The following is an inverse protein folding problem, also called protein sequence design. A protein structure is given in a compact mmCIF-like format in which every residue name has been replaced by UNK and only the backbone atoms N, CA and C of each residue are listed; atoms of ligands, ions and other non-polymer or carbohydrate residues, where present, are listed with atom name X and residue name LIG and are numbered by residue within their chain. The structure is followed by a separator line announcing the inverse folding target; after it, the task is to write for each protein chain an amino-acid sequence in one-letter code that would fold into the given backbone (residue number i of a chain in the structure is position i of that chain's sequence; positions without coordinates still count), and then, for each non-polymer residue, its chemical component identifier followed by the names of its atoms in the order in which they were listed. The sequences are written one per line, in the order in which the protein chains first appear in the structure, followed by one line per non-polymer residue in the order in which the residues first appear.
data_IF_879121543172
#
_entry.id   IF_879121543172
#
_cell.length_a   1.000
_cell.length_b   1.000
_cell.length_c   1.000
_cell.angle_alpha   90.00
_cell.angle_beta   90.00
_cell.angle_gamma   90.00
#
_symmetry.space_group_name_H-M   'P 1'
#
loop_
_entity.id
_entity.type
_entity.pdbx_description
1 polymer ?
#
# COMPACT_ATOMS: atom_id res chain seq x y z
N UNK A 1 23.69 58.85 -47.50
CA UNK A 1 23.69 58.17 -46.90
C UNK A 1 22.71 57.74 -46.28
N UNK A 2 22.77 56.29 -47.02
CA UNK A 2 21.61 55.26 -46.78
C UNK A 2 20.83 54.57 -45.57
N UNK A 3 19.96 54.74 -45.55
CA UNK A 3 19.88 54.24 -43.93
C UNK A 3 18.83 52.65 -44.45
N UNK A 4 19.40 51.74 -43.65
CA UNK A 4 18.57 50.57 -43.54
C UNK A 4 18.73 50.31 -42.65
N UNK A 5 16.81 50.54 -42.85
CA UNK A 5 16.11 49.55 -41.83
C UNK A 5 16.04 48.03 -41.44
N UNK A 6 16.62 47.30 -41.01
CA UNK A 6 16.42 46.15 -40.27
C UNK A 6 15.31 45.67 -39.69
N UNK A 7 14.42 44.82 -40.28
CA UNK A 7 12.96 44.89 -39.47
C UNK A 7 13.74 43.36 -38.29
N UNK A 8 13.08 43.81 -37.57
CA UNK A 8 13.30 42.78 -35.89
C UNK A 8 11.75 42.26 -36.52
N UNK A 9 12.06 40.92 -36.62
CA UNK A 9 10.71 39.76 -37.17
C UNK A 9 10.67 39.20 -35.63
N UNK A 10 9.48 40.23 -34.71
CA UNK A 10 8.99 39.85 -32.95
C UNK A 10 8.42 38.43 -33.79
N UNK A 11 9.14 37.31 -32.77
CA UNK A 11 8.39 36.20 -32.77
C UNK A 11 7.41 36.04 -31.82
N UNK A 12 6.04 36.46 -32.13
CA UNK A 12 5.11 36.24 -31.38
C UNK A 12 5.10 34.66 -30.79
N UNK A 13 5.44 34.35 -29.83
CA UNK A 13 5.01 32.88 -29.14
C UNK A 13 3.53 32.82 -29.33
N UNK A 14 2.60 31.58 -30.16
CA UNK A 14 1.15 31.73 -29.73
C UNK A 14 1.24 31.57 -28.94
N UNK A 15 -0.09 31.15 -28.00
CA UNK A 15 -0.69 30.83 -26.97
C UNK A 15 -1.20 29.40 -27.59
N UNK A 16 -0.11 28.51 -27.00
CA UNK A 16 -0.62 27.11 -27.24
C UNK A 16 -2.21 27.01 -26.44
N UNK A 17 -3.18 26.48 -27.14
CA UNK A 17 -4.33 26.33 -26.38
C UNK A 17 -4.04 25.22 -25.19
N UNK A 18 -4.83 25.10 -24.20
CA UNK A 18 -4.88 24.13 -23.68
C UNK A 18 -4.94 23.07 -23.95
N UNK A 19 -4.51 22.14 -23.14
CA UNK A 19 -4.59 20.46 -23.62
C UNK A 19 -5.29 19.78 -22.34
N UNK A 20 -6.92 19.82 -22.31
CA UNK A 20 -7.02 19.23 -21.01
C UNK A 20 -7.11 17.40 -20.91
N UNK A 21 -6.70 16.80 -19.90
CA UNK A 21 -6.59 15.49 -19.96
C UNK A 21 -7.02 14.33 -19.76
N UNK A 22 -7.91 13.04 -20.43
CA UNK A 22 -8.59 12.23 -19.94
C UNK A 22 -6.92 11.13 -19.79
N UNK A 23 -7.45 10.37 -19.09
CA UNK A 23 -5.71 9.20 -18.30
C UNK A 23 -6.52 8.22 -19.25
N UNK A 24 -5.51 7.92 -20.20
CA UNK A 24 -5.90 7.03 -21.33
C UNK A 24 -5.53 5.39 -20.60
N UNK A 25 -4.48 5.24 -20.32
CA UNK A 25 -4.01 4.18 -19.30
C UNK A 25 -3.08 4.32 -18.67
N UNK A 26 -2.29 2.89 -18.03
CA UNK A 26 -1.28 2.53 -17.39
C UNK A 26 0.03 2.70 -18.62
N UNK A 27 0.64 3.15 -18.80
CA UNK A 27 2.22 3.48 -19.45
C UNK A 27 3.20 2.37 -19.06
N UNK A 28 3.86 1.22 -19.88
CA UNK A 28 4.16 -0.02 -19.53
C UNK A 28 5.84 0.05 -20.07
N UNK A 29 5.64 1.11 -20.51
CA UNK A 29 7.32 1.30 -21.11
C UNK A 29 7.99 1.25 -20.10
N UNK A 30 8.14 1.34 -19.08
CA UNK A 30 9.46 0.84 -18.23
C UNK A 30 8.62 0.01 -16.96
N UNK A 31 8.11 -0.81 -17.77
CA UNK A 31 7.14 -2.19 -17.16
C UNK A 31 7.56 -3.25 -17.46
N UNK A 32 8.14 -4.66 -17.21
CA UNK A 32 8.19 -5.58 -17.66
C UNK A 32 6.65 -6.49 -16.82
N UNK A 33 5.64 -6.32 -17.85
CA UNK A 33 4.70 -6.62 -17.55
C UNK A 33 4.57 -8.88 -17.42
N UNK A 34 3.66 -8.50 -16.34
CA UNK A 34 4.27 -10.34 -16.07
C UNK A 34 3.24 -10.99 -17.42
N UNK A 35 3.02 -12.79 -17.04
CA UNK A 35 2.11 -13.22 -17.75
C UNK A 35 0.74 -13.06 -17.35
N UNK A 36 -0.54 -13.14 -17.96
CA UNK A 36 -2.07 -13.54 -17.88
C UNK A 36 -1.87 -14.84 -16.50
N UNK A 37 -2.87 -14.62 -15.59
CA UNK A 37 -3.00 -15.27 -14.55
C UNK A 37 -4.33 -15.51 -14.56
N UNK A 38 -5.01 -17.12 -14.98
CA UNK A 38 -6.20 -17.19 -15.20
C UNK A 38 -7.00 -18.28 -14.38
N UNK A 39 -6.13 -18.27 -13.49
CA UNK A 39 -6.44 -20.01 -12.58
C UNK A 39 -6.29 -19.45 -11.05
N UNK A 40 -7.70 -20.03 -10.52
CA UNK A 40 -7.66 -19.56 -8.76
C UNK A 40 -6.40 -20.35 -8.53
N UNK A 41 -6.18 -18.60 -7.43
CA UNK A 41 -4.84 -18.71 -6.43
C UNK A 41 -3.68 -19.09 -7.02
N UNK A 42 -3.48 -18.51 -8.24
CA UNK A 42 -2.34 -18.21 -9.11
C UNK A 42 -1.87 -16.62 -9.07
N UNK A 43 -0.56 -16.38 -9.28
CA UNK A 43 -0.28 -14.20 -8.84
C UNK A 43 1.02 -14.39 -9.89
N UNK A 44 1.08 -13.21 -10.20
CA UNK A 44 2.00 -12.66 -11.20
C UNK A 44 2.19 -11.32 -10.99
N UNK A 45 3.37 -11.23 -11.30
CA UNK A 45 3.79 -9.48 -11.31
C UNK A 45 4.29 -9.16 -12.76
N UNK A 46 3.92 -7.53 -12.59
CA UNK A 46 4.67 -6.36 -13.23
C UNK A 46 5.54 -5.65 -12.66
N UNK A 47 7.13 -5.88 -13.36
CA UNK A 47 7.86 -4.88 -12.50
C UNK A 47 8.09 -3.88 -13.31
N UNK A 48 8.31 -3.23 -12.56
CA UNK A 48 8.50 -1.62 -12.57
C UNK A 48 10.02 -1.25 -12.46
N UNK A 49 10.43 -0.93 -13.65
CA UNK A 49 12.48 0.02 -13.85
C UNK A 49 12.31 1.66 -13.59
N UNK A 50 13.42 1.95 -13.10
CA UNK A 50 13.82 3.20 -13.04
C UNK A 50 13.92 3.88 -14.53
N UNK A 51 14.08 3.13 -15.67
CA UNK A 51 13.72 3.52 -16.70
C UNK A 51 13.62 2.57 -17.67
N UNK A 52 13.51 3.10 -18.84
CA UNK A 52 13.11 2.09 -20.50
C UNK A 52 13.15 0.41 -19.80
N UNK A 53 12.13 -0.49 -19.86
CA UNK A 53 12.12 -1.74 -19.78
C UNK A 53 13.23 -2.86 -20.34
N UNK A 54 13.38 -2.27 -21.81
CA UNK A 54 14.19 -3.15 -22.33
C UNK A 54 15.74 -2.37 -22.22
N UNK A 55 16.46 -1.12 -21.77
CA UNK A 55 17.22 -0.94 -21.00
C UNK A 55 18.16 -2.21 -20.41
N UNK A 56 19.57 -2.15 -20.53
CA UNK A 56 20.11 -3.22 -19.99
C UNK A 56 20.84 -2.91 -18.20
N UNK A 57 20.63 -1.52 -18.44
CA UNK A 57 20.83 -1.21 -16.61
C UNK A 57 19.81 -0.57 -15.92
N UNK A 58 18.71 -1.36 -16.43
CA UNK A 58 17.32 -0.48 -15.52
C UNK A 58 17.94 -1.70 -14.30
N UNK A 59 16.90 -1.18 -13.37
CA UNK A 59 16.90 -1.38 -12.02
C UNK A 59 15.65 -1.03 -11.44
N UNK A 60 15.03 -2.07 -10.47
CA UNK A 60 13.79 -1.67 -9.63
C UNK A 60 13.67 -1.78 -8.62
N UNK A 61 13.04 -1.25 -8.14
CA UNK A 61 12.29 -1.02 -6.59
C UNK A 61 11.07 -1.00 -6.11
N UNK A 62 10.15 -1.84 -7.40
CA UNK A 62 9.17 -2.52 -6.98
C UNK A 62 8.33 -3.05 -8.51
N UNK A 63 7.19 -3.60 -8.09
CA UNK A 63 6.28 -4.27 -8.81
C UNK A 63 4.91 -4.44 -8.56
N UNK A 64 4.18 -4.32 -8.96
CA UNK A 64 2.68 -4.50 -9.34
C UNK A 64 2.25 -6.04 -8.73
N UNK A 65 1.85 -6.25 -8.09
CA UNK A 65 1.25 -7.72 -7.89
C UNK A 65 0.15 -8.02 -7.81
N UNK A 66 -0.45 -9.08 -8.52
CA UNK A 66 -1.79 -9.38 -8.91
C UNK A 66 -1.52 -10.80 -8.43
N UNK A 67 -3.22 -11.40 -8.41
CA UNK A 67 -3.69 -12.84 -8.38
C UNK A 67 -5.29 -13.04 -8.06
N UNK A 68 -5.66 -13.70 -9.20
CA UNK A 68 -6.62 -14.45 -9.22
C UNK A 68 -7.27 -15.03 -8.27
N UNK A 69 -8.78 -14.39 -7.91
CA UNK A 69 -9.53 -13.68 -8.97
C UNK A 69 -9.82 -11.92 -8.74
N UNK A 70 -9.17 -11.87 -7.76
CA UNK A 70 -9.10 -10.34 -7.40
C UNK A 70 -8.07 -9.37 -8.11
N UNK A 71 -7.47 -10.22 -9.47
CA UNK A 71 -6.53 -9.25 -9.72
C UNK A 71 -5.89 -9.66 -11.18
N UNK A 72 -6.02 -9.30 -12.17
CA UNK A 72 -5.64 -9.81 -13.61
C UNK A 72 -4.18 -9.02 -14.16
N UNK A 73 -3.61 -9.57 -15.45
CA UNK A 73 -2.57 -9.18 -15.82
C UNK A 73 -3.05 -7.74 -16.69
N UNK A 74 -2.09 -6.44 -16.51
CA UNK A 74 -1.00 -6.42 -16.03
C UNK A 74 -1.28 -6.05 -14.73
N UNK A 75 -2.01 -6.09 -13.85
CA UNK A 75 -2.79 -5.63 -12.00
C UNK A 75 -2.83 -4.34 -12.06
N UNK A 76 -2.94 -3.28 -13.01
CA UNK A 76 -3.18 -2.14 -12.69
C UNK A 76 -4.34 -1.62 -14.02
N UNK A 77 -4.68 -1.31 -13.76
CA UNK A 77 -6.09 -0.12 -14.70
C UNK A 77 -5.84 1.01 -14.76
N UNK A 78 -7.18 1.87 -15.83
CA UNK A 78 -7.64 3.00 -15.62
C UNK A 78 -8.67 2.70 -16.63
N UNK A 79 -9.94 2.92 -15.67
CA UNK A 79 -11.47 2.53 -16.18
C UNK A 79 -11.83 4.31 -16.53
N UNK A 80 -12.56 5.05 -17.42
CA UNK A 80 -12.94 6.19 -17.87
C UNK A 80 -14.53 6.53 -17.82
N UNK A 81 -15.08 5.49 -16.70
CA UNK A 81 -16.24 5.30 -16.69
C UNK A 81 -16.55 6.05 -14.81
N UNK A 82 -16.98 7.42 -15.55
CA UNK A 82 -17.78 8.15 -14.56
C UNK A 82 -19.15 7.55 -13.27
N UNK A 83 -18.67 8.18 -11.95
CA UNK A 83 -19.30 7.34 -10.86
C UNK A 83 -19.52 8.41 -10.17
N UNK A 84 -20.82 8.86 -9.28
CA UNK A 84 -20.52 9.74 -8.06
C UNK A 84 -21.06 8.65 -6.76
N UNK A 85 -20.43 8.87 -6.04
CA UNK A 85 -20.81 8.57 -4.53
C UNK A 85 -20.74 9.55 -3.37
N UNK A 86 -21.33 9.52 -2.05
CA UNK A 86 -20.97 10.64 -0.83
C UNK A 86 -20.23 11.02 -0.81
N UNK A 87 -18.86 10.36 -1.73
CA UNK A 87 -17.00 11.05 -1.35
C UNK A 87 -17.05 11.96 -2.66
N UNK A 88 -17.60 11.86 -3.40
CA UNK A 88 -17.54 13.10 -4.73
C UNK A 88 -17.82 12.31 -6.20
N UNK A 89 -17.97 13.19 -6.92
CA UNK A 89 -18.40 12.58 -8.14
C UNK A 89 -16.78 12.90 -9.00
N UNK A 90 -16.87 11.84 -10.27
CA UNK A 90 -15.25 11.14 -10.58
C UNK A 90 -15.53 10.50 -11.96
N UNK A 91 -14.35 10.84 -12.93
CA UNK A 91 -14.88 10.65 -14.34
C UNK A 91 -13.92 9.46 -14.98
N UNK A 92 -13.07 9.18 -13.77
CA UNK A 92 -13.24 7.76 -13.84
C UNK A 92 -12.16 7.18 -12.37
N UNK A 93 -11.45 5.91 -12.17
CA UNK A 93 -10.60 5.26 -11.49
C UNK A 93 -9.17 4.80 -11.88
N UNK A 94 -8.87 4.76 -11.06
CA UNK A 94 -7.10 3.80 -11.27
C UNK A 94 -7.33 2.71 -9.87
N UNK A 95 -7.21 1.61 -10.65
CA UNK A 95 -7.56 0.38 -9.67
C UNK A 95 -7.03 -1.05 -10.19
N UNK A 96 -7.06 -1.75 -9.59
CA UNK A 96 -6.53 -3.28 -9.81
C UNK A 96 -7.49 -3.73 -11.28
N UNK A 97 -6.56 -4.22 -11.82
CA UNK A 97 -7.08 -4.67 -13.32
C UNK A 97 -8.25 -6.05 -12.86
N UNK A 98 -9.24 -5.95 -12.84
CA UNK A 98 -9.87 -7.12 -12.16
C UNK A 98 -11.52 -7.19 -12.79
N UNK A 99 -12.60 -7.83 -12.72
CA UNK A 99 -14.13 -7.36 -12.84
C UNK A 99 -15.04 -6.16 -12.07
N UNK A 100 -13.71 -5.71 -11.18
CA UNK A 100 -14.32 -4.89 -10.03
C UNK A 100 -14.78 -3.70 -10.84
N UNK A 101 -15.61 -2.78 -10.65
CA UNK A 101 -16.19 -1.26 -10.96
C UNK A 101 -15.55 -0.55 -9.81
N UNK A 102 -15.31 0.85 -10.20
CA UNK A 102 -15.24 1.64 -9.43
C UNK A 102 -15.90 2.22 -7.85
N UNK A 103 -16.99 1.58 -7.97
CA UNK A 103 -18.21 1.90 -7.04
C UNK A 103 -18.65 0.48 -6.74
N UNK A 104 -17.64 -0.45 -6.86
CA UNK A 104 -18.35 -1.76 -6.19
C UNK A 104 -17.56 -1.69 -4.61
N UNK A 105 -18.28 -2.77 -3.97
CA UNK A 105 -18.10 -2.95 -2.66
C UNK A 105 -16.59 -2.95 -1.89
N UNK A 106 -17.30 -2.93 -0.74
CA UNK A 106 -15.78 -3.31 0.18
C UNK A 106 -15.59 -5.08 -0.19
N UNK A 107 -14.24 -5.07 -0.16
CA UNK A 107 -13.44 -6.38 -0.15
C UNK A 107 -13.26 -7.08 -1.35
N UNK A 108 -13.84 -5.95 -2.74
CA UNK A 108 -14.13 -6.52 -4.05
C UNK A 108 -12.49 -6.42 -4.89
N UNK A 109 -11.79 -6.63 -4.49
CA UNK A 109 -10.35 -6.72 -4.93
C UNK A 109 -9.61 -5.33 -5.59
N UNK A 110 -10.34 -3.53 -5.43
CA UNK A 110 -10.01 -3.00 -6.48
C UNK A 110 -9.08 -2.39 -5.98
N UNK A 111 -8.01 -2.96 -5.05
CA UNK A 111 -6.88 -1.90 -4.70
C UNK A 111 -5.60 -2.55 -5.62
N UNK A 112 -5.19 -1.75 -6.62
CA UNK A 112 -3.82 -2.24 -7.06
C UNK A 112 -2.78 -3.07 -5.84
N UNK A 113 -2.13 -3.66 -5.98
CA UNK A 113 -1.14 -3.82 -5.28
C UNK A 113 0.37 -3.59 -5.41
N UNK A 114 0.65 -2.43 -5.27
CA UNK A 114 1.96 -1.91 -5.05
C UNK A 114 3.13 -3.01 -4.19
N UNK A 115 4.40 -3.96 -4.35
CA UNK A 115 4.92 -4.34 -3.47
C UNK A 115 5.99 -3.53 -3.60
N UNK A 116 6.72 -2.54 -2.28
CA UNK A 116 8.09 -1.81 -2.19
C UNK A 116 8.92 -2.85 -2.17
N UNK A 117 10.12 -3.15 -3.58
CA UNK A 117 10.76 -4.24 -3.04
C UNK A 117 12.51 -3.75 -2.68
N UNK A 118 12.86 -2.14 -2.61
CA UNK A 118 13.64 -1.46 -2.40
C UNK A 118 13.43 -0.19 -1.72
N UNK A 119 14.50 0.55 -1.71
CA UNK A 119 14.23 2.05 -0.91
C UNK A 119 14.05 3.01 -1.57
N UNK A 120 14.38 2.54 -3.20
CA UNK A 120 14.02 3.74 -4.51
C UNK A 120 12.91 4.24 -4.86
N UNK A 121 13.09 5.17 -5.18
CA UNK A 121 11.44 5.10 -5.73
C UNK A 121 11.04 4.23 -7.21
N UNK A 122 9.82 3.98 -6.83
CA UNK A 122 8.95 2.97 -7.85
C UNK A 122 8.07 4.82 -8.39
N UNK A 123 7.94 4.44 -10.14
CA UNK A 123 7.51 5.55 -10.87
C UNK A 123 6.18 4.55 -11.70
N UNK A 124 5.08 5.21 -11.67
CA UNK A 124 4.06 4.75 -12.52
C UNK A 124 3.53 5.50 -13.85
N UNK A 125 3.79 5.69 -14.25
CA UNK A 125 3.08 5.81 -15.72
C UNK A 125 1.55 5.98 -16.21
N UNK A 126 1.57 7.14 -16.32
CA UNK A 126 0.37 7.21 -17.37
C UNK A 126 -0.45 8.22 -18.55
N UNK A 127 -0.66 7.30 -19.65
CA UNK A 127 -1.11 7.94 -20.79
C UNK A 127 -1.83 8.99 -20.70
N UNK A 128 -1.92 10.53 -21.20
CA UNK A 128 -3.08 11.32 -21.08
C UNK A 128 -3.02 11.64 -22.72
N UNK A 129 -4.51 11.73 -22.88
CA UNK A 129 -4.69 12.46 -24.00
C UNK A 129 -6.19 14.05 -23.85
N UNK A 130 -5.53 14.91 -25.08
CA UNK A 130 -6.03 16.08 -24.62
C UNK A 130 -7.79 16.13 -25.08
N UNK A 131 -8.21 16.51 -24.42
CA UNK A 131 -9.83 16.55 -24.60
C UNK A 131 -10.51 18.24 -23.88
N UNK A 132 -9.73 19.19 -23.87
CA UNK A 132 -10.60 20.53 -23.37
C UNK A 132 -10.92 20.23 -22.15
N UNK A 133 -11.56 18.71 -21.26
CA UNK A 133 -11.85 18.83 -20.39
C UNK A 133 -11.09 18.82 -18.39
N UNK A 134 -11.61 19.31 -17.64
CA UNK A 134 -10.81 18.85 -16.52
C UNK A 134 -11.45 17.87 -15.71
N UNK A 135 -10.80 16.53 -15.64
CA UNK A 135 -10.60 15.33 -15.48
C UNK A 135 -10.70 15.54 -13.61
N UNK A 136 -11.21 13.93 -12.70
CA UNK A 136 -11.14 13.57 -11.50
C UNK A 136 -10.95 12.10 -11.42
N UNK A 137 -9.92 11.44 -11.30
CA UNK A 137 -9.61 10.11 -11.06
C UNK A 137 -9.50 9.70 -9.72
N UNK A 138 -10.33 8.82 -8.92
CA UNK A 138 -10.11 8.10 -7.96
C UNK A 138 -9.10 7.16 -7.87
N UNK A 139 -7.71 6.97 -7.07
CA UNK A 139 -6.94 6.19 -6.72
C UNK A 139 -7.22 4.78 -5.73
N UNK A 140 -7.04 3.76 -6.21
CA UNK A 140 -7.15 2.93 -5.33
C UNK A 140 -5.80 1.74 -5.26
N UNK A 141 -5.10 2.04 -4.21
CA UNK A 141 -3.58 1.61 -4.05
C UNK A 141 -3.58 0.72 -2.67
N UNK A 142 -2.81 -0.20 -2.91
CA UNK A 142 -2.37 -1.02 -1.65
C UNK A 142 -0.57 -1.26 -1.76
N UNK A 143 -0.19 -0.29 -1.04
CA UNK A 143 1.13 -0.49 -0.84
C UNK A 143 1.88 -1.98 -0.21
N UNK A 144 2.70 -2.50 -0.06
CA UNK A 144 3.22 -3.60 0.50
C UNK A 144 4.49 -3.41 0.76
N UNK A 145 5.22 -3.07 1.90
CA UNK A 145 6.62 -3.51 2.28
C UNK A 145 7.56 -4.65 2.02
N UNK A 146 7.80 -5.26 1.44
CA UNK A 146 9.33 -6.01 0.59
C UNK A 146 9.88 -5.56 0.93
N UNK A 147 10.84 -4.01 1.45
CA UNK A 147 12.18 -3.59 1.38
C UNK A 147 13.40 -4.63 2.13
N UNK A 148 12.81 -5.18 2.60
CA UNK A 148 13.68 -5.93 3.68
C UNK A 148 14.24 -5.38 5.31
N UNK A 149 13.49 -4.00 5.55
CA UNK A 149 13.46 -2.64 6.32
C UNK A 149 12.08 -2.31 6.71
N UNK A 150 12.33 -1.94 7.54
CA UNK A 150 11.15 -0.92 8.43
C UNK A 150 11.05 0.34 7.85
N UNK A 151 9.92 0.98 7.13
CA UNK A 151 9.81 2.53 6.88
C UNK A 151 9.28 3.05 8.34
N UNK A 152 9.79 4.36 7.90
CA UNK A 152 9.46 5.84 8.87
C UNK A 152 8.21 6.15 7.79
N UNK A 153 8.66 6.24 6.74
CA UNK A 153 7.59 7.18 6.13
C UNK A 153 7.67 7.03 5.11
N UNK A 154 6.13 7.38 3.81
CA UNK A 154 6.56 7.41 2.53
C UNK A 154 6.17 8.60 1.72
N UNK A 155 6.23 9.13 0.58
CA UNK A 155 5.40 10.23 -0.19
C UNK A 155 4.96 9.70 -1.23
N UNK A 156 3.85 10.69 -1.85
CA UNK A 156 3.83 10.20 -3.38
C UNK A 156 3.38 11.44 -4.22
N UNK A 157 4.61 11.42 -5.40
CA UNK A 157 4.63 12.70 -5.82
C UNK A 157 3.95 12.70 -7.28
N UNK A 158 3.17 13.61 -7.30
CA UNK A 158 3.00 13.90 -9.46
C UNK A 158 3.88 14.47 -9.67
N UNK A 159 4.30 14.51 -11.20
CA UNK A 159 5.35 14.84 -11.94
C UNK A 159 5.70 14.10 -13.46
N UNK A 160 6.44 13.93 -14.35
CA UNK A 160 7.45 13.50 -15.33
C UNK A 160 8.03 12.87 -15.39
N UNK A 161 8.78 11.84 -16.44
CA UNK A 161 9.94 10.84 -16.27
C UNK A 161 9.85 10.48 -15.70
N UNK A 162 10.96 8.99 -14.88
CA UNK A 162 11.31 7.89 -14.51
C UNK A 162 12.61 8.19 -14.08
N UNK A 163 12.96 7.28 -12.97
CA UNK A 163 14.29 7.32 -12.42
C UNK A 163 15.00 8.64 -12.10
N UNK A 164 16.18 8.93 -12.47
CA UNK A 164 16.77 10.10 -12.56
C UNK A 164 17.09 11.25 -13.48
N UNK A 165 15.55 10.99 -14.42
CA UNK A 165 15.27 12.07 -15.63
C UNK A 165 13.84 12.47 -14.80
N UNK A 166 13.15 11.96 -13.40
CA UNK A 166 11.94 12.06 -12.86
C UNK A 166 11.97 13.75 -12.69
N UNK A 167 11.06 14.85 -13.01
CA UNK A 167 10.61 16.08 -12.83
C UNK A 167 9.47 15.96 -12.10
N UNK A 168 9.35 16.80 -10.97
CA UNK A 168 8.78 16.79 -9.96
C UNK A 168 7.73 17.81 -10.52
N UNK A 169 6.29 17.67 -10.46
CA UNK A 169 4.81 18.43 -10.74
C UNK A 169 5.35 19.70 -10.28
N UNK A 170 4.67 21.05 -11.23
CA UNK A 170 4.58 22.80 -10.13
C UNK A 170 3.25 23.11 -10.36
N UNK A 171 3.38 23.82 -8.84
CA UNK A 171 1.81 24.74 -8.73
C UNK A 171 1.19 25.28 -10.00
N UNK A 172 -0.39 24.69 -10.15
CA UNK A 172 -1.07 24.97 -10.99
C UNK A 172 -0.24 24.88 -12.73
N UNK A 173 0.18 24.05 -12.74
CA UNK A 173 0.73 23.28 -14.04
C UNK A 173 -0.61 22.28 -14.17
N UNK A 174 -1.79 22.05 -13.57
CA UNK A 174 -2.84 21.39 -14.44
C UNK A 174 -2.83 19.47 -13.65
N UNK A 175 -1.90 19.27 -13.00
CA UNK A 175 -2.11 17.82 -12.40
C UNK A 175 -1.82 18.36 -11.09
N UNK A 176 -2.65 17.66 -10.32
CA UNK A 176 -2.67 17.83 -9.26
C UNK A 176 -3.30 17.00 -8.11
N UNK A 177 -3.57 16.21 -7.22
CA UNK A 177 -3.95 15.58 -6.30
C UNK A 177 -5.20 16.62 -5.75
N UNK A 178 -6.48 15.82 -5.79
CA UNK A 178 -7.69 16.62 -5.42
C UNK A 178 -7.89 16.74 -4.41
N UNK A 179 -8.21 18.24 -3.78
CA UNK A 179 -9.00 18.77 -2.11
C UNK A 179 -10.07 18.45 -2.28
N UNK A 180 -10.83 17.99 -3.54
CA UNK A 180 -12.45 18.74 -3.23
C UNK A 180 -13.09 17.58 -3.38
N UNK A 181 -12.64 16.54 -2.95
CA UNK A 181 -13.28 15.04 -2.43
C UNK A 181 -13.11 14.51 -0.87
N UNK A 182 -13.86 13.71 -0.75
CA UNK A 182 -14.20 13.81 1.04
C UNK A 182 -14.05 11.45 0.94
N UNK A 183 -12.99 11.79 0.85
CA UNK A 183 -11.92 10.06 0.72
C UNK A 183 -12.46 9.21 2.30
N UNK A 184 -12.37 10.26 3.14
CA UNK A 184 -11.54 9.65 4.27
C UNK A 184 -12.93 9.66 5.45
N UNK A 185 -12.04 9.40 6.88
CA UNK A 185 -12.36 9.96 7.92
C UNK A 185 -12.37 11.36 8.34
N UNK A 186 -13.34 11.82 8.73
CA UNK A 186 -13.70 13.23 9.11
C UNK A 186 -13.12 14.09 7.54
N UNK A 187 -14.07 13.99 6.76
CA UNK A 187 -14.24 14.54 4.92
C UNK A 187 -12.56 14.65 4.68
N UNK A 188 -11.70 14.11 4.95
CA UNK A 188 -10.20 13.96 4.35
C UNK A 188 -10.40 13.47 2.67
N UNK A 189 -9.81 14.53 2.11
CA UNK A 189 -9.45 14.09 0.60
C UNK A 189 -8.38 13.01 0.20
N UNK A 190 -7.59 12.96 1.05
CA UNK A 190 -6.55 11.73 0.99
C UNK A 190 -6.20 10.61 2.45
N UNK A 191 -6.75 9.97 2.41
CA UNK A 191 -5.51 9.16 3.83
C UNK A 191 -5.33 7.77 3.53
N UNK A 192 -4.65 7.26 4.46
CA UNK A 192 -3.81 6.07 4.71
C UNK A 192 -4.39 4.77 5.54
N UNK A 193 -4.79 3.60 5.42
CA UNK A 193 -4.95 2.80 6.12
C UNK A 193 -4.72 1.61 6.48
N UNK A 194 -4.57 0.75 7.52
CA UNK A 194 -4.10 -0.59 8.06
C UNK A 194 -4.89 -1.15 7.59
N UNK A 195 -5.31 -2.44 7.21
CA UNK A 195 -6.47 -3.39 6.79
C UNK A 195 -7.59 -3.43 8.30
N UNK A 196 -8.60 -3.34 7.83
CA UNK A 196 -9.41 -3.44 8.80
C UNK A 196 -9.82 -4.48 9.44
N UNK A 197 -9.43 -6.17 9.20
CA UNK A 197 -9.49 -6.83 10.32
C UNK A 197 -8.34 -6.95 10.97
N UNK A 198 -7.55 -5.52 11.53
CA UNK A 198 -6.67 -5.58 12.26
C UNK A 198 -6.46 -4.35 13.08
N UNK A 199 -7.36 -3.27 12.39
CA UNK A 199 -7.79 -2.19 13.48
C UNK A 199 -8.97 -1.35 12.78
N UNK A 200 -9.59 -1.67 13.51
CA UNK A 200 -11.06 -0.95 13.10
C UNK A 200 -12.44 -1.15 13.90
N UNK A 201 -13.17 -0.41 13.94
CA UNK A 201 -14.28 -0.27 15.27
C UNK A 201 -15.64 -1.35 14.11
N UNK A 202 -16.05 -1.88 14.80
CA UNK A 202 -17.72 -2.63 14.04
C UNK A 202 -18.68 -0.85 14.27
N UNK A 203 -18.39 0.32 14.65
CA UNK A 203 -19.20 1.30 15.16
C UNK A 203 -18.86 2.01 13.80
N UNK A 204 -19.73 3.35 13.21
CA UNK A 204 -19.78 3.82 11.98
C UNK A 204 -18.93 4.69 12.27
N UNK A 205 -17.96 4.82 11.02
CA UNK A 205 -18.07 4.16 9.71
C UNK A 205 -17.73 2.55 9.82
N UNK A 206 -18.35 1.48 9.66
CA UNK A 206 -18.38 0.40 9.66
C UNK A 206 -17.93 0.18 7.93
N UNK A 207 -16.61 -0.23 7.27
CA UNK A 207 -16.44 -0.72 5.57
C UNK A 207 -17.35 -1.74 5.78
N UNK A 208 -17.39 -2.84 6.13
CA UNK A 208 -17.76 -4.04 6.28
C UNK A 208 -19.13 -3.92 7.36
N UNK A 209 -20.39 -3.73 6.77
CA UNK A 209 -21.36 -4.36 7.99
C UNK A 209 -22.15 -5.43 8.17
N UNK A 210 -21.20 -6.37 7.23
CA UNK A 210 -21.88 -7.94 7.57
C UNK A 210 -20.95 -8.58 8.79
N UNK A 211 -19.36 -7.65 9.02
CA UNK A 211 -18.25 -8.10 9.83
C UNK A 211 -18.55 -7.44 10.77
N UNK A 212 -19.10 -8.10 12.15
CA UNK A 212 -19.67 -7.81 13.32
C UNK A 212 -18.33 -7.84 14.17
N UNK A 213 -17.11 -8.04 14.20
CA UNK A 213 -15.77 -8.53 14.91
C UNK A 213 -15.26 -7.24 14.38
N UNK A 214 -14.66 -6.51 15.27
CA UNK A 214 -13.47 -5.67 15.53
C UNK A 214 -12.45 -6.01 14.95
N UNK A 215 -11.17 -5.25 14.72
CA UNK A 215 -9.71 -5.02 14.28
C UNK A 215 -9.11 -6.15 15.62
N UNK A 216 -7.95 -7.19 15.22
CA UNK A 216 -7.79 -7.89 16.33
C UNK A 216 -6.63 -6.83 17.31
N UNK A 217 -5.58 -6.07 16.49
CA UNK A 217 -5.01 -5.29 17.30
C UNK A 217 -5.57 -3.76 18.03
N UNK A 218 -6.75 -3.76 17.60
CA UNK A 218 -7.32 -2.68 17.63
C UNK A 218 -8.91 -2.79 17.28
N UNK A 219 -9.59 -2.91 18.44
CA UNK A 219 -11.12 -3.00 18.06
C UNK A 219 -12.04 -2.21 18.30
N UNK A 220 -11.91 -0.66 18.40
CA UNK A 220 -11.79 0.43 18.87
C UNK A 220 -11.69 1.90 17.55
N UNK A 221 -10.52 2.01 17.18
CA UNK A 221 -9.81 2.56 16.12
C UNK A 221 -9.42 1.93 15.07
N UNK A 222 -9.44 2.86 13.61
CA UNK A 222 -8.65 2.60 12.80
C UNK A 222 -6.69 3.11 12.69
N UNK A 223 -5.95 2.42 12.11
CA UNK A 223 -4.38 2.87 12.18
C UNK A 223 -3.87 3.08 10.85
N UNK A 224 -3.22 3.93 10.72
CA UNK A 224 -2.31 4.74 9.49
C UNK A 224 -1.34 5.81 9.32
N UNK A 225 -1.21 6.48 8.79
CA UNK A 225 -0.40 7.54 8.58
C UNK A 225 -1.32 8.81 8.48
N UNK A 226 -1.05 9.78 9.22
CA UNK A 226 -1.78 10.55 8.72
C UNK A 226 -0.72 11.20 7.47
N UNK A 227 -1.74 12.17 6.75
CA UNK A 227 -1.02 12.53 5.51
C UNK A 227 -1.13 13.93 5.35
N UNK A 228 0.33 14.75 5.22
CA UNK A 228 0.50 16.07 4.68
C UNK A 228 -0.03 16.09 2.99
N UNK A 229 -1.06 17.00 3.11
CA UNK A 229 -1.49 17.42 1.44
C UNK A 229 -1.24 18.42 1.56
N UNK A 230 -0.45 18.03 -0.05
CA UNK A 230 -0.02 19.23 -0.81
C UNK A 230 -0.53 19.03 -2.26
N UNK A 231 -0.35 20.07 -2.78
CA UNK A 231 -1.22 20.26 -4.68
C UNK A 231 -0.38 19.07 -5.59
N UNK A 232 1.34 18.64 -5.40
CA UNK A 232 1.57 17.66 -5.96
C UNK A 232 2.41 16.34 -5.28
N UNK A 233 2.00 16.54 -4.03
CA UNK A 233 2.73 15.73 -3.05
C UNK A 233 1.48 15.38 -1.89
N UNK A 234 1.76 14.29 -1.65
CA UNK A 234 1.16 13.65 -0.86
C UNK A 234 2.29 13.15 0.49
N UNK A 235 2.35 13.72 1.41
CA UNK A 235 3.45 12.97 2.79
C UNK A 235 3.29 12.35 3.71
N UNK A 236 3.27 11.33 4.19
CA UNK A 236 3.28 11.00 5.78
C UNK A 236 3.54 11.48 7.02
N UNK A 237 2.67 12.06 7.79
CA UNK A 237 3.27 12.52 9.01
C UNK A 237 3.06 11.96 10.36
N UNK A 238 3.64 11.00 10.40
CA UNK A 238 3.90 10.03 11.38
C UNK A 238 2.12 8.86 11.41
N UNK A 239 2.28 8.39 12.45
CA UNK A 239 0.89 7.65 12.79
C UNK A 239 -0.18 7.74 13.73
N UNK A 240 -1.06 7.59 13.49
CA UNK A 240 -2.37 7.70 14.05
C UNK A 240 -2.48 6.24 14.40
N UNK A 241 -3.57 5.79 15.56
CA UNK A 241 -3.91 5.23 16.13
C UNK A 241 -2.88 4.07 16.95
N UNK A 242 -3.71 2.44 16.72
CA UNK A 242 -2.36 2.19 18.02
C UNK A 242 -1.38 1.42 16.91
N UNK A 243 -1.15 1.56 15.68
CA UNK A 243 -0.24 0.66 15.15
C UNK A 243 1.46 0.97 15.57
N UNK A 244 1.43 2.28 15.29
CA UNK A 244 3.21 2.67 16.05
C UNK A 244 2.75 2.51 17.27
N UNK A 245 2.80 2.59 17.97
CA UNK A 245 2.31 1.88 19.41
C UNK A 245 2.68 0.92 19.70
N UNK A 246 2.18 0.00 19.21
CA UNK A 246 2.39 -1.72 19.14
C UNK A 246 3.46 -1.97 18.27
N UNK A 247 3.66 -1.76 17.33
CA UNK A 247 5.04 -2.57 16.29
C UNK A 247 6.29 -1.26 15.60
N UNK A 248 6.16 0.11 15.66
CA UNK A 248 6.89 1.10 15.77
C UNK A 248 6.78 1.75 14.38
N UNK A 249 7.90 1.78 13.78
CA UNK A 249 7.98 2.09 12.14
C UNK A 249 7.37 0.81 11.25
N UNK A 250 6.66 1.36 10.31
CA UNK A 250 6.14 0.20 9.12
C UNK A 250 6.84 -0.79 8.96
N UNK A 251 6.39 -2.06 9.29
CA UNK A 251 7.22 -3.43 9.23
C UNK A 251 7.34 -4.03 7.77
N UNK A 252 8.46 -4.41 7.50
CA UNK A 252 8.72 -5.20 6.09
C UNK A 252 7.90 -6.60 6.21
N UNK A 253 7.36 -7.14 5.65
CA UNK A 253 6.75 -8.63 5.49
C UNK A 253 7.56 -9.43 5.91
N UNK A 254 8.95 -9.67 6.05
CA UNK A 254 9.38 -10.63 7.40
C UNK A 254 9.97 -10.20 8.07
N UNK A 255 9.11 -8.80 8.69
CA UNK A 255 9.30 -8.65 10.41
C UNK A 255 8.21 -8.63 10.95
N UNK A 256 7.06 -8.87 10.22
CA UNK A 256 5.69 -9.11 10.55
C UNK A 256 5.54 -10.40 11.50
N UNK A 257 5.27 -10.69 12.84
CA UNK A 257 4.90 -11.76 14.08
C UNK A 257 4.30 -12.25 13.25
N UNK A 258 4.15 -14.25 13.74
CA UNK A 258 3.72 -14.87 13.45
C UNK A 258 2.34 -14.53 14.34
N UNK A 259 0.97 -15.52 13.63
CA UNK A 259 -0.40 -15.37 13.94
C UNK A 259 -0.32 -16.86 14.06
N UNK A 260 -1.48 -16.92 14.79
CA UNK A 260 -2.81 -18.14 14.75
C UNK A 260 -3.92 -17.88 14.37
N UNK A 261 -4.06 -18.89 13.25
CA UNK A 261 -5.05 -18.16 12.22
C UNK A 261 -6.33 -19.64 12.22
N UNK A 262 -7.69 -18.81 12.07
CA UNK A 262 -8.67 -19.75 11.55
C UNK A 262 -9.11 -19.73 10.51
N UNK A 263 -9.08 -20.61 9.82
CA UNK A 263 -9.74 -21.30 8.52
C UNK A 263 -11.51 -21.18 9.11
N UNK A 264 -12.26 -20.07 8.93
CA UNK A 264 -13.34 -20.83 9.54
C UNK A 264 -14.61 -20.88 8.47
N UNK A 265 -14.34 -20.47 7.32
CA UNK A 265 -15.06 -21.54 6.45
C UNK A 265 -14.59 -22.91 5.90
N UNK A 266 -13.54 -23.54 5.81
CA UNK A 266 -13.08 -24.77 5.98
C UNK A 266 -12.40 -25.04 4.97
N UNK A 267 -12.87 -24.18 3.52
CA UNK A 267 -12.29 -24.24 2.31
C UNK A 267 -11.41 -23.19 1.80
N UNK A 268 -10.72 -22.64 2.93
CA UNK A 268 -9.13 -21.48 1.93
C UNK A 268 -10.26 -20.73 1.08
N UNK A 269 -11.42 -20.10 0.65
CA UNK A 269 -11.57 -19.07 0.22
C UNK A 269 -11.98 -17.81 0.78
N UNK A 270 -11.88 -18.14 2.35
CA UNK A 270 -11.44 -16.61 2.81
C UNK A 270 -10.39 -16.44 3.84
N UNK A 271 -10.18 -15.12 3.87
CA UNK A 271 -9.01 -14.95 4.44
C UNK A 271 -9.31 -15.16 5.93
N UNK A 272 -7.96 -16.14 6.91
CA UNK A 272 -8.36 -16.53 8.00
C UNK A 272 -8.14 -15.68 8.84
N UNK A 273 -9.21 -15.67 9.93
CA UNK A 273 -9.22 -15.25 11.26
C UNK A 273 -7.84 -15.19 12.12
N UNK A 274 -7.11 -13.94 12.37
CA UNK A 274 -6.04 -13.96 13.28
C UNK A 274 -6.77 -13.99 15.08
N UNK A 275 -6.08 -15.17 15.43
CA UNK A 275 -6.98 -15.85 16.92
C UNK A 275 -5.86 -15.24 18.10
N UNK A 276 -4.53 -15.34 17.84
CA UNK A 276 -3.26 -14.99 18.52
C UNK A 276 -2.27 -14.75 17.83
N UNK A 277 -1.47 -13.94 18.26
CA UNK A 277 0.16 -13.77 17.49
C UNK A 277 1.14 -13.84 18.54
N UNK A 278 2.44 -14.15 18.02
CA UNK A 278 3.66 -13.95 18.71
C UNK A 278 4.01 -12.55 18.80
N UNK A 279 4.14 -12.01 20.59
CA UNK A 279 4.36 -10.96 20.87
C UNK A 279 5.77 -10.64 21.05
N UNK A 280 6.66 -11.72 20.56
CA UNK A 280 8.24 -12.01 20.87
C UNK A 280 8.52 -12.74 22.02
N UNK A 281 7.87 -13.13 23.06
CA UNK A 281 7.76 -13.67 24.11
C UNK A 281 6.97 -14.80 24.50
N UNK A 282 5.74 -14.26 24.32
CA UNK A 282 4.62 -15.40 24.21
C UNK A 282 3.14 -14.92 23.38
N UNK A 283 2.58 -16.11 23.05
CA UNK A 283 1.05 -15.73 22.49
C UNK A 283 0.67 -15.10 23.32
N UNK A 284 -0.15 -14.42 22.53
CA UNK A 284 -1.34 -13.41 23.16
C UNK A 284 -2.85 -14.08 22.12
N UNK A 285 -3.64 -13.90 23.02
CA UNK A 285 -5.54 -14.44 22.49
C UNK A 285 -5.90 -12.41 22.75
N UNK A 286 -6.02 -12.21 21.60
CA UNK A 286 -7.30 -11.13 21.89
C UNK A 286 -8.49 -11.60 21.27
N UNK A 287 -8.96 -12.44 20.70
CA UNK A 287 -10.52 -12.74 20.22
C UNK A 287 -10.50 -14.16 21.69
N UNK A 288 -12.39 -14.12 21.85
CA UNK A 288 -12.60 -15.15 22.47
C UNK A 288 -13.79 -15.64 21.56
N UNK A 289 -13.92 -16.83 21.66
CA UNK A 289 -15.41 -17.65 21.06
C UNK A 289 -16.56 -17.69 22.35
N UNK A 290 -17.82 -17.65 22.05
CA UNK A 290 -18.74 -17.76 22.23
C UNK A 290 -20.46 -18.44 21.70
N UNK A 291 -19.88 -19.24 21.43
CA UNK A 291 -20.97 -20.43 20.61
C UNK A 291 -22.61 -20.48 20.99
N UNK A 292 -22.59 -19.18 21.49
CA UNK A 292 -24.33 -19.02 21.50
C UNK A 292 -24.98 -17.76 20.71
N UNK A 293 -23.56 -16.90 20.47
CA UNK A 293 -23.78 -15.30 19.96
C UNK A 293 -24.38 -15.63 18.59
N UNK A 294 -24.02 -16.63 17.70
CA UNK A 294 -24.82 -17.18 16.24
C UNK A 294 -26.28 -18.06 16.67
N UNK A 295 -26.58 -18.19 17.33
CA UNK A 295 -28.24 -18.79 17.96
C UNK A 295 -28.04 -20.22 17.81
N UNK A 296 -26.56 -20.84 16.83
CA UNK A 296 -26.43 -22.01 17.24
C UNK A 296 -25.69 -23.13 17.77
N UNK A 297 -26.10 -23.51 19.00
CA UNK A 297 -25.33 -23.99 19.82
C UNK A 297 -24.20 -25.62 19.53
N UNK A 298 -23.08 -25.68 19.56
CA UNK A 298 -22.30 -26.36 19.78
C UNK A 298 -21.55 -26.61 17.80
N UNK A 299 -22.30 -25.84 16.65
CA UNK A 299 -21.33 -25.41 15.99
C UNK A 299 -20.86 -24.03 15.74
N UNK A 300 -19.50 -23.95 15.31
CA UNK A 300 -19.04 -23.10 15.88
C UNK A 300 -18.82 -22.20 14.48
N UNK A 301 -18.70 -20.58 14.35
CA UNK A 301 -18.78 -19.70 13.16
C UNK A 301 -18.13 -18.70 13.22
N UNK A 302 -17.72 -18.00 12.58
CA UNK A 302 -17.15 -16.57 12.53
C UNK A 302 -17.92 -15.36 13.49
N UNK A 303 -19.39 -15.59 14.11
CA UNK A 303 -19.76 -15.15 14.59
C UNK A 303 -20.03 -15.20 15.72
N UNK A 304 -19.75 -16.49 16.18
CA UNK A 304 -19.39 -16.79 17.63
C UNK A 304 -17.27 -16.12 18.28
N UNK A 305 -17.08 -15.72 17.07
CA UNK A 305 -16.12 -14.74 17.34
C UNK A 305 -15.96 -13.45 18.02
N UNK A 306 -15.51 -12.99 19.16
CA UNK A 306 -15.44 -11.67 19.51
C UNK A 306 -14.15 -11.04 19.97
N UNK A 307 -14.10 -10.20 19.91
CA UNK A 307 -13.22 -9.54 20.43
C UNK A 307 -13.09 -9.12 22.02
N UNK A 308 -12.02 -9.45 22.63
CA UNK A 308 -11.62 -9.24 24.66
C UNK A 308 -10.93 -8.05 24.54
N UNK A 309 -11.86 -7.64 25.66
CA UNK A 309 -11.70 -6.25 26.36
C UNK A 309 -10.19 -6.87 26.69
N UNK A 310 -9.29 -5.48 26.96
CA UNK A 310 -7.66 -5.54 27.30
C UNK A 310 -7.27 -5.92 28.30
N UNK A 311 -8.21 -6.03 29.43
CA UNK A 311 -7.99 -6.72 31.06
C UNK A 311 -8.06 -8.16 30.95
N UNK A 312 -8.69 -8.62 29.87
CA UNK A 312 -9.22 -10.06 29.50
C UNK A 312 -8.62 -10.38 28.48
N UNK A 313 -7.93 -10.35 28.07
CA UNK A 313 -6.30 -10.83 26.68
C UNK A 313 -5.95 -11.61 27.68
N UNK A 314 -5.43 -13.22 27.15
CA UNK A 314 -4.81 -14.30 27.68
C UNK A 314 -3.31 -14.37 26.88
N UNK A 315 -2.67 -14.91 27.49
CA UNK A 315 -1.12 -15.03 26.85
C UNK A 315 -0.79 -16.57 27.47
N UNK A 316 -0.15 -16.79 27.06
CA UNK A 316 0.77 -18.42 26.55
C UNK A 316 1.34 -18.59 26.21
N UNK A 317 2.32 -19.41 26.78
CA UNK A 317 4.07 -19.75 26.58
C UNK A 317 4.55 -20.48 25.17
N UNK A 318 5.35 -19.59 24.91
CA UNK A 318 5.91 -19.78 23.43
C UNK A 318 5.82 -21.06 23.00
N UNK A 319 5.01 -21.55 22.14
CA UNK A 319 5.08 -23.33 21.86
C UNK A 319 3.69 -23.71 22.12
N UNK A 320 2.97 -23.37 23.14
CA UNK A 320 1.79 -23.58 23.57
C UNK A 320 0.26 -23.72 22.97
N UNK A 321 0.52 -24.31 21.96
CA UNK A 321 -0.68 -24.10 20.85
C UNK A 321 -1.82 -24.82 21.60
N UNK A 322 -1.46 -25.64 22.30
CA UNK A 322 -2.59 -26.91 22.94
C UNK A 322 -3.10 -25.97 23.88
N UNK A 323 -3.25 -25.02 24.23
CA UNK A 323 -3.43 -24.71 25.79
C UNK A 323 -4.41 -23.24 24.64
N UNK A 324 -3.72 -22.91 23.81
CA UNK A 324 -4.62 -21.82 23.10
C UNK A 324 -5.47 -22.23 22.63
N UNK A 325 -5.46 -23.59 21.70
CA UNK A 325 -6.42 -24.46 21.09
C UNK A 325 -7.40 -24.76 21.97
N UNK A 326 -7.16 -25.20 23.38
CA UNK A 326 -8.07 -26.04 24.45
C UNK A 326 -8.69 -24.23 24.63
N UNK A 327 -8.31 -22.96 24.55
CA UNK A 327 -9.07 -22.15 25.06
C UNK A 327 -9.77 -21.43 23.99
N UNK A 328 -9.90 -21.78 22.19
CA UNK A 328 -10.89 -21.40 21.24
C UNK A 328 -11.76 -22.51 21.14
N UNK A 329 -12.05 -23.34 21.91
CA UNK A 329 -12.92 -24.50 22.29
C UNK A 329 -12.51 -26.18 20.82
N UNK A 330 -11.10 -25.81 21.12
CA UNK A 330 -10.72 -27.13 19.93
C UNK A 330 -10.52 -26.15 18.66
N UNK A 331 -10.68 -25.41 18.35
CA UNK A 331 -11.00 -25.54 17.02
C UNK A 331 -9.31 -25.49 16.17
N UNK A 332 -8.75 -26.06 14.89
CA UNK A 332 -7.71 -25.83 14.56
C UNK A 332 -7.23 -24.48 13.84
N UNK A 333 -6.10 -24.43 14.14
CA UNK A 333 -5.44 -23.32 13.90
C UNK A 333 -3.85 -23.28 13.29
N UNK A 334 -3.79 -22.86 11.81
CA UNK A 334 -2.83 -23.16 11.20
C UNK A 334 -1.87 -21.90 11.81
N UNK A 335 -0.54 -21.81 11.55
CA UNK A 335 0.33 -20.94 11.77
C UNK A 335 1.23 -20.22 11.06
N UNK A 336 1.41 -18.73 10.55
CA UNK A 336 1.66 -18.03 9.43
C UNK A 336 1.77 -17.15 10.00
N UNK A 337 2.78 -15.96 9.16
CA UNK A 337 2.89 -14.40 9.34
C UNK A 337 1.54 -13.55 9.45
N UNK A 338 1.53 -12.80 10.12
CA UNK A 338 0.60 -11.51 9.83
C UNK A 338 1.11 -10.61 8.61
N UNK A 339 1.10 -11.10 7.71
CA UNK A 339 1.38 -10.09 6.65
C UNK A 339 1.14 -8.98 6.52
N UNK A 340 -0.59 -8.56 6.66
CA UNK A 340 -0.99 -8.10 6.57
C UNK A 340 -0.93 -6.36 7.16
N UNK A 341 -0.11 -6.56 8.60
CA UNK A 341 0.37 -5.53 9.13
C UNK A 341 1.94 -5.25 8.41
N UNK A 342 2.36 -5.61 7.46
CA UNK A 342 3.14 -4.68 5.61
C UNK A 342 2.06 -4.06 5.08
N UNK A 343 0.45 -4.20 5.13
CA UNK A 343 0.12 -4.02 4.11
C UNK A 343 -0.60 -2.14 4.40
N UNK A 344 -1.05 -1.27 3.10
CA UNK A 344 -0.93 0.06 3.38
C UNK A 344 -2.10 0.10 2.66
N UNK A 345 -3.12 0.49 3.08
CA UNK A 345 -4.35 0.96 1.88
C UNK A 345 -3.74 2.65 1.72
N UNK A 346 -3.83 3.73 0.53
CA UNK A 346 -4.24 4.38 0.43
C UNK A 346 -5.12 5.35 -0.74
N UNK A 347 -5.78 5.72 -0.11
CA UNK A 347 -6.81 6.43 -1.01
C UNK A 347 -7.09 8.08 -1.54
N UNK A 348 -6.59 8.49 -2.61
CA UNK A 348 -6.36 9.95 -3.31
C UNK A 348 -7.53 9.85 -4.10
N UNK A 349 -7.50 11.12 -5.10
CA UNK A 349 -7.70 11.17 -6.39
C UNK A 349 -6.54 12.55 -7.13
N UNK A 350 -6.34 11.60 -8.25
CA UNK A 350 -5.62 13.22 -9.12
C UNK A 350 -6.93 13.79 -9.55
N UNK A 351 -6.29 14.96 -9.73
CA UNK A 351 -7.55 16.01 -10.42
C UNK A 351 -6.23 16.22 -11.84
N UNK A 352 -6.90 16.27 -13.00
CA UNK A 352 -6.17 16.38 -14.43
C UNK A 352 -7.12 17.78 -15.05
N UNK A 353 -6.54 18.69 -15.15
CA UNK A 353 -6.90 20.38 -15.11
C UNK A 353 -6.47 20.69 -17.03
N UNK A 354 -7.90 21.22 -17.93
CA UNK A 354 -7.06 21.95 -18.98
C UNK A 354 -6.17 22.26 -19.20
N UNK A 355 -5.36 23.25 -18.23
CA UNK A 355 -3.69 23.42 -18.52
C UNK A 355 -2.99 22.49 -18.55
N UNK A 356 -2.96 20.98 -18.53
CA UNK A 356 -2.07 20.38 -18.44
C UNK A 356 -1.19 20.42 -19.40
N UNK A 357 0.18 20.57 -19.73
CA UNK A 357 1.34 20.40 -20.82
C UNK A 357 1.95 18.68 -21.13
N UNK A 358 1.45 17.59 -21.47
CA UNK A 358 1.87 16.23 -21.30
C UNK A 358 1.11 15.14 -21.97
N UNK A 359 1.84 14.62 -22.74
CA UNK A 359 0.89 13.28 -22.91
C UNK A 359 1.03 11.91 -22.26
N UNK A 360 1.63 12.35 -20.77
CA UNK A 360 1.75 11.65 -19.72
C UNK A 360 2.15 12.25 -18.59
N UNK A 361 1.85 11.50 -17.29
CA UNK A 361 2.92 12.01 -16.14
C UNK A 361 3.22 10.71 -15.12
N UNK A 362 3.87 10.77 -14.42
CA UNK A 362 3.97 9.89 -13.25
C UNK A 362 3.80 9.97 -12.19
N UNK A 363 3.30 8.93 -11.19
CA UNK A 363 3.09 8.64 -9.70
C UNK A 363 4.25 8.22 -9.17
N UNK A 364 5.14 9.13 -8.96
CA UNK A 364 6.18 8.67 -7.94
C UNK A 364 5.89 8.37 -6.79
N UNK A 365 6.37 6.79 -5.85
CA UNK A 365 6.11 6.88 -4.67
C UNK A 365 7.50 6.29 -4.55
N UNK A 366 7.90 7.05 -3.03
CA UNK A 366 9.36 7.23 -2.14
C UNK A 366 9.41 7.24 -0.79
N UNK A 367 10.13 6.13 -0.53
CA UNK A 367 9.88 5.37 0.97
C UNK A 367 11.39 6.24 1.81
N UNK A 368 11.34 6.52 3.25
CA UNK A 368 12.06 6.43 4.07
C UNK A 368 12.41 5.06 5.16
N UNK A 369 13.71 4.71 4.57
CA UNK A 369 13.61 3.62 5.78
C UNK A 369 14.41 3.94 6.93
N UNK A 370 14.23 3.10 8.04
CA UNK A 370 14.63 3.12 9.25
C UNK A 370 16.21 3.48 9.39
N UNK A 371 16.72 4.81 9.86
CA UNK A 371 18.34 4.63 9.80
C UNK A 371 19.13 3.34 10.76
N UNK A 372 19.75 3.01 10.37
CA UNK A 372 20.20 1.47 10.72
C UNK A 372 21.39 2.18 11.69
N UNK A 373 21.26 1.87 12.70
CA UNK A 373 22.20 2.56 14.08
C UNK A 373 23.68 2.46 13.74
N UNK A 374 23.76 3.42 13.89
CA UNK A 374 25.76 4.18 13.16
C UNK A 374 26.90 3.14 14.06
N UNK A 375 26.42 2.26 15.09
CA UNK A 375 27.35 1.17 15.61
C UNK A 375 26.91 -0.20 15.27
N UNK A 376 26.10 -0.34 13.90
CA UNK A 376 26.26 -1.40 13.23
C UNK A 376 27.70 -1.91 12.46
N UNK A 377 28.11 -0.81 11.65
CA UNK A 377 29.26 -1.08 10.84
C UNK A 377 30.61 -0.64 11.89
N UNK A 378 30.43 -0.33 13.37
CA UNK A 378 31.34 -0.16 13.91
C UNK A 378 31.84 -2.06 14.66
N UNK A 379 30.57 -2.39 14.92
CA UNK A 379 30.65 -3.78 15.49
C UNK A 379 31.04 -4.76 14.58
N UNK A 380 30.84 -4.51 13.29
CA UNK A 380 31.04 -5.32 12.29
C UNK A 380 32.85 -5.43 12.15
N UNK A 381 33.47 -4.05 11.77
CA UNK A 381 34.75 -3.81 11.44
C UNK A 381 35.52 -4.05 13.22
N UNK A 382 34.83 -4.06 14.10
CA UNK A 382 35.52 -4.84 15.72
C UNK A 382 35.56 -6.07 15.19
N UNK A 383 34.87 -6.96 15.36
CA UNK A 383 34.60 -8.45 15.10
C UNK A 383 35.72 -9.02 14.05
N UNK A 384 35.54 -8.12 12.78
CA UNK A 384 36.86 -8.54 11.66
C UNK A 384 37.81 -7.92 12.05
N UNK A 385 38.56 -6.93 12.75
CA UNK A 385 39.60 -6.85 13.37
C UNK A 385 40.22 -7.96 14.84
N UNK A 386 39.27 -8.51 15.63
CA UNK A 386 39.45 -9.31 16.53
C UNK A 386 39.94 -10.58 15.98
N UNK A 387 39.27 -10.80 14.61
CA UNK A 387 39.45 -12.17 13.94
C UNK A 387 40.78 -12.31 13.25
N UNK A 388 41.27 -10.98 12.88
CA UNK A 388 42.43 -11.08 12.05
C UNK A 388 43.48 -10.62 13.15
N UNK A 389 43.33 -10.21 14.39
CA UNK A 389 43.92 -10.50 15.41
C UNK A 389 44.34 -11.83 16.33
N UNK A 390 43.55 -12.45 16.03
CA UNK A 390 43.52 -13.73 16.38
C UNK A 390 44.06 -14.75 15.85
N UNK A 391 44.46 -14.47 14.53
CA UNK A 391 44.58 -15.30 13.46
C UNK A 391 46.18 -14.84 13.39
N UNK A 392 46.47 -13.71 13.56
CA UNK A 392 48.03 -12.96 13.51
C UNK A 392 48.87 -13.95 14.46
N UNK A 393 47.98 -13.79 15.74
CA UNK A 393 48.68 -14.88 17.22
C UNK A 393 48.93 -16.13 17.17
N UNK A 394 47.88 -16.79 16.48
CA UNK A 394 48.37 -18.33 16.12
C UNK A 394 49.50 -18.74 15.36
N UNK A 395 49.47 -17.26 14.12
CA UNK A 395 50.82 -17.81 13.21
C UNK A 395 52.11 -17.16 13.88
N UNK A 396 52.33 -16.49 14.71
CA UNK A 396 53.75 -16.02 15.74
C UNK A 396 53.75 -17.65 16.91
N UNK A 397 52.91 -18.34 17.05
CA UNK A 397 53.04 -19.38 17.92
C UNK A 397 53.42 -21.05 17.44
N UNK A 398 53.43 -20.81 15.86
CA UNK A 398 54.07 -22.07 14.87
C UNK A 398 55.17 -21.39 14.46
#
# INVERSE_FOLDING_TARGET
MKISVAGLALATALPMAGQAGTITGWNTANVAVGDAVVAPDTSGVSVVYDRDATDPDKVTNGKIYYAAPEAFNPGLEVTNTGYTTGQGTFDGCILASSDAECNSGFQSGKRFKEHLTDTGPVDLVFDVTADDTDSLYQVFHRMVNLTGQKLESFSVQLGTGVGSAFTASTSGDGLSFSSTVKLGPNDEAAFSQYPFGLFGSVEQPNPNPDFTLGGFFDATARSGFNLTYGEDTLASDGFYGAYGDIFGNWLDRSSTPDGLLWDYDGDGSADPLVMAWDNGTEWEARRGIDDTLDGEIGVLSVKDVFALDPDDWKTFAYGDTDGISEFFKGIALGQDIIEDLANLNLNYAIALGSNFVGTSFTLRVETTPVPLPAAAPLLLAGFGALGFAARRRRRRAA
#
